data_IF_134662668388
#
_entry.id   IF_134662668388
#
_cell.length_a   1.000
_cell.length_b   1.000
_cell.length_c   1.000
_cell.angle_alpha   90.00
_cell.angle_beta   90.00
_cell.angle_gamma   90.00
#
_symmetry.space_group_name_H-M   'P 1'
#
loop_
_entity.id
_entity.type
_entity.pdbx_description
1 polymer ?
#
# COMPACT_ATOMS: atom_id res chain seq x y z
N UNK A 1 -81.05 24.64 -12.92
CA UNK A 1 -80.62 25.84 -13.24
C UNK A 1 -81.05 26.20 -14.69
N UNK A 2 -82.28 26.97 -15.06
CA UNK A 2 -82.31 27.31 -16.43
C UNK A 2 -81.54 27.59 -17.26
N UNK A 3 -82.00 26.69 -18.62
CA UNK A 3 -80.56 26.89 -19.89
C UNK A 3 -81.06 27.93 -20.69
N UNK A 4 -80.39 28.45 -21.51
CA UNK A 4 -80.85 29.17 -22.66
C UNK A 4 -82.13 29.11 -23.14
N UNK A 5 -82.53 27.70 -23.48
CA UNK A 5 -84.05 27.57 -24.18
C UNK A 5 -85.05 27.60 -23.20
N UNK A 6 -84.68 27.22 -22.00
CA UNK A 6 -86.26 27.67 -21.16
C UNK A 6 -86.16 29.25 -20.54
N UNK A 7 -85.32 29.82 -21.29
CA UNK A 7 -85.42 31.29 -20.71
C UNK A 7 -86.01 31.90 -22.21
N UNK A 8 -85.83 31.40 -23.62
CA UNK A 8 -86.51 31.45 -24.69
C UNK A 8 -87.72 31.05 -24.56
N UNK A 9 -88.34 29.67 -24.38
CA UNK A 9 -89.64 29.23 -24.27
C UNK A 9 -90.62 29.62 -23.25
N UNK A 10 -90.35 31.04 -22.56
CA UNK A 10 -90.74 30.93 -21.09
C UNK A 10 -92.28 31.98 -21.54
N UNK A 11 -93.14 31.28 -21.24
CA UNK A 11 -93.91 32.42 -21.52
C UNK A 11 -94.77 32.86 -20.21
N UNK A 12 -95.24 34.61 -20.09
CA UNK A 12 -95.51 35.26 -19.10
C UNK A 12 -97.34 35.44 -18.98
N UNK A 13 -97.71 35.40 -17.87
CA UNK A 13 -99.16 35.92 -17.54
C UNK A 13 -99.70 37.32 -17.92
N UNK A 14 -100.40 37.26 -18.85
CA UNK A 14 -101.02 39.21 -18.81
C UNK A 14 -101.83 39.57 -17.53
N UNK A 15 -101.64 40.79 -17.52
CA UNK A 15 -102.39 41.52 -16.13
C UNK A 15 -102.72 42.85 -16.86
N UNK A 16 -103.66 43.47 -15.91
CA UNK A 16 -104.37 44.46 -16.50
C UNK A 16 -103.28 46.01 -16.11
N UNK A 17 -102.16 45.48 -15.42
CA UNK A 17 -101.42 46.76 -15.57
C UNK A 17 -100.12 45.91 -15.59
N UNK A 18 -99.28 45.48 -16.82
CA UNK A 18 -98.37 44.72 -16.96
C UNK A 18 -96.64 45.61 -17.51
N UNK A 19 -95.93 44.87 -17.88
CA UNK A 19 -94.96 45.18 -18.39
C UNK A 19 -94.95 45.63 -19.66
N UNK A 20 -94.75 45.63 -21.20
CA UNK A 20 -94.74 45.86 -22.51
C UNK A 20 -94.13 44.49 -22.95
N UNK A 21 -94.53 43.66 -23.67
CA UNK A 21 -94.09 42.35 -24.09
C UNK A 21 -93.18 42.54 -25.28
N UNK A 22 -93.00 43.72 -26.09
CA UNK A 22 -92.03 44.21 -27.05
C UNK A 22 -90.76 43.73 -26.34
N UNK A 23 -91.07 44.84 -24.94
CA UNK A 23 -89.71 45.60 -24.51
C UNK A 23 -89.17 44.22 -23.64
N UNK A 24 -90.18 43.18 -23.22
CA UNK A 24 -89.52 41.74 -22.07
C UNK A 24 -88.75 40.93 -23.34
N UNK A 25 -88.90 40.66 -24.33
CA UNK A 25 -88.66 40.16 -25.69
C UNK A 25 -87.62 40.19 -25.67
N UNK A 26 -87.55 41.69 -26.38
CA UNK A 26 -85.82 42.02 -26.38
C UNK A 26 -84.83 42.17 -25.36
N UNK A 27 -85.16 41.90 -24.05
CA UNK A 27 -84.47 41.94 -23.38
C UNK A 27 -84.02 40.18 -22.78
N UNK A 28 -85.77 39.79 -23.00
CA UNK A 28 -85.13 38.39 -23.07
C UNK A 28 -83.89 37.31 -24.19
N UNK A 29 -83.87 37.75 -24.93
CA UNK A 29 -83.28 37.82 -26.07
C UNK A 29 -82.19 37.81 -26.05
N UNK A 30 -81.46 39.32 -25.23
CA UNK A 30 -80.03 39.67 -24.84
C UNK A 30 -79.25 38.83 -24.00
N UNK A 31 -80.68 38.48 -22.93
CA UNK A 31 -80.41 37.43 -21.25
C UNK A 31 -79.88 36.21 -22.27
N UNK A 32 -80.61 35.66 -23.48
CA UNK A 32 -80.73 34.28 -23.66
C UNK A 32 -79.15 34.46 -24.44
N UNK A 33 -78.72 35.52 -25.13
CA UNK A 33 -77.60 35.02 -25.69
C UNK A 33 -76.73 35.47 -25.40
N UNK A 34 -76.48 36.22 -23.61
CA UNK A 34 -75.35 36.00 -22.80
C UNK A 34 -75.18 35.04 -21.80
N UNK A 35 -76.44 34.43 -21.57
CA UNK A 35 -76.57 32.88 -20.90
C UNK A 35 -75.77 32.05 -21.98
N UNK A 36 -76.35 32.04 -23.45
CA UNK A 36 -75.30 31.01 -24.04
C UNK A 36 -73.84 31.35 -24.08
N UNK A 37 -73.49 32.72 -24.17
CA UNK A 37 -71.78 33.02 -24.03
C UNK A 37 -71.31 32.48 -22.63
N UNK A 38 -72.30 32.61 -21.53
CA UNK A 38 -71.51 32.19 -20.60
C UNK A 38 -71.68 30.87 -19.98
N UNK A 39 -72.63 29.92 -20.90
CA UNK A 39 -72.18 28.55 -20.93
C UNK A 39 -71.25 27.97 -21.43
N UNK A 40 -70.99 28.45 -22.83
CA UNK A 40 -69.69 28.60 -23.66
C UNK A 40 -68.80 28.00 -23.19
N UNK A 41 -68.09 29.68 -22.37
CA UNK A 41 -67.12 29.99 -21.71
C UNK A 41 -67.28 29.01 -20.04
N UNK A 42 -68.09 29.03 -19.88
CA UNK A 42 -68.28 27.65 -18.50
C UNK A 42 -67.41 26.72 -18.43
N UNK A 43 -67.79 25.96 -19.96
CA UNK A 43 -67.69 25.17 -20.47
C UNK A 43 -66.05 24.70 -20.84
N UNK A 44 -65.59 25.29 -21.97
CA UNK A 44 -64.32 25.70 -21.86
C UNK A 44 -63.37 25.92 -20.42
N UNK A 45 -63.81 27.01 -19.69
CA UNK A 45 -63.14 26.53 -18.74
C UNK A 45 -62.74 25.29 -17.97
N UNK A 46 -63.97 24.77 -17.98
CA UNK A 46 -64.23 23.06 -17.46
C UNK A 46 -63.04 22.08 -17.77
N UNK A 47 -63.14 23.02 -19.32
CA UNK A 47 -62.13 21.44 -20.45
C UNK A 47 -60.90 21.85 -19.78
N UNK A 48 -60.12 23.38 -19.92
CA UNK A 48 -59.07 24.22 -19.29
C UNK A 48 -58.47 23.78 -18.31
N UNK A 49 -59.58 23.40 -17.16
CA UNK A 49 -59.51 22.94 -15.92
C UNK A 49 -59.33 21.77 -15.88
N UNK A 50 -59.56 20.99 -16.33
CA UNK A 50 -59.42 19.18 -16.08
C UNK A 50 -58.24 19.16 -17.39
N UNK A 51 -58.00 19.83 -18.61
CA UNK A 51 -56.45 19.24 -19.06
C UNK A 51 -55.29 19.94 -17.76
N UNK A 52 -55.48 21.43 -17.11
CA UNK A 52 -54.12 21.37 -16.20
C UNK A 52 -54.13 20.94 -14.83
N UNK A 53 -55.25 19.94 -14.66
CA UNK A 53 -55.32 19.11 -13.37
C UNK A 53 -54.53 17.76 -13.74
N UNK A 54 -55.03 17.51 -15.37
CA UNK A 54 -54.03 16.16 -15.94
C UNK A 54 -52.66 16.16 -16.07
N UNK A 55 -52.34 17.50 -16.19
CA UNK A 55 -50.59 18.23 -16.98
C UNK A 55 -50.12 18.21 -15.17
N UNK A 56 -50.42 18.56 -14.47
CA UNK A 56 -50.27 19.05 -13.01
C UNK A 56 -50.03 17.35 -12.38
N UNK A 57 -51.34 16.46 -12.63
CA UNK A 57 -50.73 15.09 -11.87
C UNK A 57 -49.65 14.01 -12.49
N UNK A 58 -49.51 14.73 -13.88
CA UNK A 58 -48.34 14.05 -14.64
C UNK A 58 -47.27 14.89 -14.20
N UNK A 59 -46.96 15.69 -13.90
CA UNK A 59 -45.40 16.78 -13.36
C UNK A 59 -45.17 16.23 -11.83
N UNK A 60 -46.61 15.76 -11.14
CA UNK A 60 -46.21 15.40 -9.96
C UNK A 60 -45.53 14.10 -10.00
N UNK A 61 -46.28 13.10 -10.88
CA UNK A 61 -45.56 11.69 -10.69
C UNK A 61 -44.48 11.28 -11.40
N UNK A 62 -43.83 13.00 -12.45
CA UNK A 62 -42.39 12.85 -12.39
C UNK A 62 -41.56 13.44 -11.80
N UNK A 63 -42.05 14.51 -11.11
CA UNK A 63 -41.35 14.87 -9.65
C UNK A 63 -41.12 13.55 -9.13
N UNK A 64 -41.93 12.54 -8.45
CA UNK A 64 -41.47 11.46 -7.31
C UNK A 64 -40.78 11.22 -8.15
N UNK A 65 -40.97 10.50 -9.37
CA UNK A 65 -40.29 9.31 -10.00
C UNK A 65 -38.43 9.62 -9.73
N UNK A 66 -38.57 11.33 -10.17
CA UNK A 66 -36.79 11.79 -9.96
C UNK A 66 -36.39 12.25 -8.68
N UNK A 67 -37.41 11.90 -7.94
CA UNK A 67 -36.91 12.30 -6.21
C UNK A 67 -36.36 10.53 -5.79
N UNK A 68 -37.14 9.76 -6.41
CA UNK A 68 -36.88 8.04 -6.33
C UNK A 68 -35.86 7.91 -6.94
N UNK A 69 -35.56 8.13 -8.04
CA UNK A 69 -34.35 8.11 -8.65
C UNK A 69 -32.86 8.48 -8.32
N UNK A 70 -32.99 10.04 -8.02
CA UNK A 70 -32.23 10.63 -7.18
C UNK A 70 -31.49 9.86 -5.54
N UNK A 71 -32.80 9.27 -5.10
CA UNK A 71 -32.49 8.86 -3.35
C UNK A 71 -31.78 7.67 -4.27
N UNK A 72 -32.06 6.59 -5.17
CA UNK A 72 -31.52 5.27 -5.31
C UNK A 72 -30.03 5.34 -5.75
N UNK A 73 -30.03 6.55 -6.46
CA UNK A 73 -28.69 7.01 -7.29
C UNK A 73 -27.49 7.15 -5.88
N UNK A 74 -28.03 8.12 -5.12
CA UNK A 74 -27.28 8.66 -3.94
C UNK A 74 -26.92 7.72 -2.77
N UNK A 75 -27.98 6.33 -2.74
CA UNK A 75 -27.92 5.42 -1.98
C UNK A 75 -26.98 4.46 -2.98
N UNK A 76 -27.08 4.37 -4.07
CA UNK A 76 -26.08 3.30 -4.79
C UNK A 76 -24.48 4.07 -4.47
N UNK A 77 -24.04 5.34 -5.41
CA UNK A 77 -22.94 6.08 -4.33
C UNK A 77 -22.55 5.89 -3.33
N UNK A 78 -23.06 5.87 -2.43
CA UNK A 78 -22.78 5.63 -1.02
C UNK A 78 -22.28 4.23 -0.73
N UNK A 79 -23.07 3.54 -1.52
CA UNK A 79 -22.87 1.42 -1.20
C UNK A 79 -21.66 1.62 -2.23
N UNK A 80 -21.03 1.82 -3.32
CA UNK A 80 -19.92 2.01 -3.78
C UNK A 80 -18.86 2.39 -3.21
N UNK A 81 -19.03 3.53 -2.58
CA UNK A 81 -18.15 4.29 -1.87
C UNK A 81 -17.63 3.62 -0.41
N UNK A 82 -18.64 2.87 -0.09
CA UNK A 82 -18.43 2.02 1.27
C UNK A 82 -18.12 0.66 1.20
N UNK A 83 -18.03 0.24 0.33
CA UNK A 83 -17.70 -1.41 -0.49
C UNK A 83 -16.06 -0.83 -1.12
N UNK A 84 -15.81 0.45 -1.77
CA UNK A 84 -14.35 0.59 -1.98
C UNK A 84 -13.05 0.79 -0.56
N UNK A 85 -14.03 1.60 0.32
CA UNK A 85 -13.57 1.40 1.31
C UNK A 85 -13.79 0.57 2.31
N UNK A 86 -14.28 -0.73 2.55
CA UNK A 86 -14.46 -2.00 3.18
C UNK A 86 -13.26 -3.01 2.41
N UNK A 87 -12.99 -2.50 0.73
CA UNK A 87 -12.11 -3.61 0.71
C UNK A 87 -10.44 -3.06 0.45
N UNK A 88 -10.47 -1.72 0.58
CA UNK A 88 -9.53 -1.04 0.77
C UNK A 88 -8.59 -1.49 2.32
N UNK A 89 -9.27 -1.25 3.01
CA UNK A 89 -9.05 -1.65 4.70
C UNK A 89 -8.77 -3.19 4.60
N UNK A 90 -9.56 -3.73 4.06
CA UNK A 90 -9.44 -5.26 4.37
C UNK A 90 -7.97 -5.56 3.41
N UNK A 91 -7.97 -5.34 2.44
CA UNK A 91 -6.40 -5.04 1.71
C UNK A 91 -4.87 -4.66 2.52
N UNK A 92 -5.77 -3.96 2.79
CA UNK A 92 -4.43 -3.22 3.78
C UNK A 92 -3.97 -3.71 5.15
N UNK A 93 -4.87 -4.37 5.68
CA UNK A 93 -4.86 -5.61 6.72
C UNK A 93 -4.62 -6.74 6.73
N UNK A 94 -4.94 -8.05 5.33
CA UNK A 94 -4.39 -8.54 4.58
C UNK A 94 -2.93 -8.32 4.09
N UNK A 95 -2.72 -7.17 3.57
CA UNK A 95 -1.04 -6.81 3.10
C UNK A 95 0.04 -6.60 4.10
N UNK A 96 -0.84 -5.91 5.32
CA UNK A 96 0.57 -5.79 6.28
C UNK A 96 0.46 -6.83 7.10
N UNK A 97 -0.54 -8.36 7.17
CA UNK A 97 -0.03 -9.31 8.03
C UNK A 97 0.71 -10.22 6.57
N UNK A 98 0.62 -9.84 5.55
CA UNK A 98 1.23 -10.68 5.39
C UNK A 98 2.72 -10.22 4.64
N UNK A 99 3.09 -8.83 5.20
CA UNK A 99 4.63 -8.16 5.35
C UNK A 99 4.91 -8.21 6.22
N UNK A 100 3.86 -8.63 7.73
CA UNK A 100 4.48 -9.12 9.01
C UNK A 100 4.90 -10.45 8.91
N UNK A 101 4.62 -11.61 8.53
CA UNK A 101 4.64 -13.16 8.41
C UNK A 101 5.81 -12.92 7.27
N UNK A 102 6.22 -12.12 6.12
CA UNK A 102 7.32 -12.14 5.26
C UNK A 102 8.61 -11.65 5.89
N UNK A 103 8.27 -10.68 7.03
CA UNK A 103 9.64 -9.96 7.74
C UNK A 103 10.12 -10.77 8.82
N UNK A 104 8.71 -11.61 9.58
CA UNK A 104 9.22 -12.73 10.83
C UNK A 104 10.43 -13.68 10.20
N UNK A 105 9.94 -14.27 8.95
CA UNK A 105 10.27 -15.74 8.16
C UNK A 105 12.04 -15.09 7.59
N UNK A 106 11.95 -13.76 7.25
CA UNK A 106 13.54 -13.41 7.03
C UNK A 106 13.97 -12.83 8.07
N UNK A 107 13.68 -12.36 9.56
CA UNK A 107 13.99 -12.31 10.47
C UNK A 107 15.10 -13.79 10.90
N UNK A 108 13.80 -15.18 11.25
CA UNK A 108 14.57 -16.05 11.72
C UNK A 108 15.70 -16.95 10.44
N UNK A 109 15.53 -16.90 9.11
CA UNK A 109 16.40 -16.87 7.98
C UNK A 109 18.18 -16.22 8.02
N UNK A 110 17.63 -15.43 8.73
CA UNK A 110 18.94 -13.89 8.85
C UNK A 110 19.90 -14.81 10.44
N UNK A 111 18.92 -14.97 11.48
CA UNK A 111 19.17 -15.72 12.50
C UNK A 111 19.81 -17.10 12.38
N UNK A 112 19.19 -17.74 11.83
CA UNK A 112 19.74 -19.06 11.47
C UNK A 112 21.23 -19.13 10.41
N UNK A 113 21.40 -18.10 9.77
CA UNK A 113 22.44 -17.71 8.84
C UNK A 113 23.68 -17.53 9.84
N UNK A 114 23.57 -16.81 10.67
CA UNK A 114 24.65 -15.86 11.64
C UNK A 114 25.06 -17.15 12.67
N UNK A 115 23.62 -17.94 13.23
CA UNK A 115 24.11 -19.08 14.13
C UNK A 115 25.14 -20.10 13.38
N UNK A 116 24.55 -20.18 12.59
CA UNK A 116 25.71 -21.29 11.18
C UNK A 116 26.77 -20.85 10.75
N UNK A 117 27.31 -19.27 10.63
CA UNK A 117 28.21 -18.80 10.52
C UNK A 117 28.95 -18.86 11.70
N UNK A 118 28.42 -18.22 12.69
CA UNK A 118 29.01 -18.75 14.58
C UNK A 118 29.52 -20.27 14.51
N UNK A 119 28.76 -20.92 14.38
CA UNK A 119 29.15 -22.19 14.67
C UNK A 119 30.47 -22.77 13.40
N UNK A 120 30.42 -22.43 12.17
CA UNK A 120 31.48 -22.63 11.42
C UNK A 120 33.23 -21.95 11.71
N UNK A 121 32.65 -20.68 12.43
CA UNK A 121 33.99 -20.04 12.86
C UNK A 121 34.51 -20.94 14.27
N UNK A 122 33.88 -21.28 15.17
CA UNK A 122 33.88 -21.99 16.43
C UNK A 122 34.71 -23.18 15.96
N UNK A 123 34.23 -24.23 14.92
CA UNK A 123 34.48 -25.27 14.31
C UNK A 123 36.06 -25.06 13.75
N UNK A 124 36.07 -24.29 13.28
CA UNK A 124 37.73 -23.73 12.33
C UNK A 124 38.67 -23.06 13.73
N UNK A 125 37.81 -22.72 13.97
CA UNK A 125 38.98 -22.49 15.34
C UNK A 125 39.39 -23.18 16.30
N UNK A 126 38.80 -24.23 16.29
CA UNK A 126 38.85 -25.63 17.25
C UNK A 126 39.92 -26.90 16.58
N UNK A 127 40.01 -26.66 15.45
CA UNK A 127 40.65 -27.47 14.78
C UNK A 127 42.51 -26.68 14.07
N UNK A 128 42.23 -25.23 13.98
CA UNK A 128 43.31 -24.58 14.16
C UNK A 128 43.71 -24.58 15.17
N UNK A 129 43.33 -24.29 16.25
CA UNK A 129 43.93 -25.10 17.82
C UNK A 129 44.79 -26.43 17.71
N UNK A 130 44.25 -27.18 17.50
CA UNK A 130 44.45 -28.67 17.12
C UNK A 130 45.52 -28.67 16.56
N UNK A 131 45.63 -28.46 15.71
CA UNK A 131 46.69 -28.37 14.07
C UNK A 131 47.58 -27.47 14.78
N UNK A 132 48.07 -26.75 15.59
CA UNK A 132 48.79 -25.60 16.16
C UNK A 132 49.10 -26.90 17.31
N UNK A 133 48.80 -27.21 18.30
CA UNK A 133 48.65 -28.49 18.98
C UNK A 133 50.11 -29.36 18.12
N UNK A 134 49.41 -29.87 17.36
CA UNK A 134 49.77 -31.57 17.09
C UNK A 134 50.97 -31.09 16.54
N UNK A 135 51.24 -29.63 15.49
CA UNK A 135 52.36 -29.11 15.32
C UNK A 135 53.91 -29.18 16.31
N UNK A 136 53.23 -28.69 17.39
CA UNK A 136 53.77 -28.65 18.42
C UNK A 136 54.72 -29.65 18.59
N UNK A 137 53.75 -30.19 19.01
CA UNK A 137 54.17 -31.72 19.55
C UNK A 137 55.46 -32.41 18.42
N UNK A 138 55.02 -32.50 17.38
CA UNK A 138 56.04 -32.97 16.33
C UNK A 138 57.60 -31.88 16.37
N UNK A 139 56.88 -31.08 16.34
CA UNK A 139 58.26 -29.89 16.82
C UNK A 139 59.56 -30.36 18.17
N UNK A 140 58.39 -30.85 18.69
CA UNK A 140 59.75 -31.32 20.26
C UNK A 140 59.93 -32.40 19.54
N UNK A 141 59.48 -33.83 19.35
CA UNK A 141 59.49 -35.12 18.96
C UNK A 141 60.57 -34.61 17.80
N UNK A 142 60.93 -34.17 16.97
CA UNK A 142 61.90 -34.02 15.97
C UNK A 142 63.65 -33.71 16.98
N UNK A 143 63.06 -32.27 18.05
CA UNK A 143 64.28 -31.99 18.61
C UNK A 143 64.61 -32.89 19.57
N UNK A 144 63.65 -33.92 20.02
CA UNK A 144 64.44 -35.02 21.08
C UNK A 144 64.75 -35.94 20.61
N UNK A 145 64.08 -36.18 19.04
CA UNK A 145 65.17 -37.58 18.58
C UNK A 145 66.62 -36.57 17.81
N UNK A 146 66.69 -35.76 17.64
CA UNK A 146 67.89 -35.08 17.05
C UNK A 146 68.86 -34.79 18.22
N UNK A 147 68.45 -34.49 19.26
CA UNK A 147 68.74 -34.40 20.91
C UNK A 147 69.58 -35.39 21.17
N UNK A 148 68.94 -36.93 21.20
CA UNK A 148 69.36 -38.18 21.31
C UNK A 148 70.32 -38.29 20.50
N UNK A 149 70.53 -38.25 18.87
CA UNK A 149 70.88 -38.52 17.81
C UNK A 149 72.40 -37.70 18.09
N UNK A 150 72.62 -36.82 18.65
CA UNK A 150 73.73 -36.03 18.73
C UNK A 150 74.58 -36.50 20.20
N UNK A 151 73.78 -36.66 21.37
CA UNK A 151 74.30 -37.52 22.18
C UNK A 151 74.61 -38.69 22.19
N UNK A 152 74.31 -39.68 21.17
CA UNK A 152 74.71 -41.07 20.90
C UNK A 152 76.28 -40.65 20.26
N UNK A 153 76.03 -39.19 19.22
CA UNK A 153 77.41 -39.25 18.54
C UNK A 153 79.08 -38.72 19.64
N UNK A 154 77.89 -37.61 20.66
CA UNK A 154 79.08 -37.43 21.05
C UNK A 154 79.72 -38.06 22.28
N UNK A 155 78.88 -38.78 22.82
CA UNK A 155 79.40 -40.65 23.87
C UNK A 155 80.79 -41.56 21.93
N UNK A 156 80.05 -41.76 21.32
CA UNK A 156 81.00 -41.97 20.42
C UNK A 156 82.09 -41.07 19.98
N UNK A 157 82.19 -39.67 19.94
CA UNK A 157 83.62 -39.03 19.64
C UNK A 157 84.65 -38.71 21.02
N UNK A 158 83.81 -38.96 22.18
CA UNK A 158 84.69 -38.92 23.77
C UNK A 158 85.48 -40.01 23.75
N UNK A 159 84.95 -41.10 22.99
CA UNK A 159 85.63 -42.67 23.42
C UNK A 159 86.65 -43.12 21.83
N UNK A 160 86.66 -41.96 21.01
CA UNK A 160 88.07 -42.15 20.07
C UNK A 160 88.84 -41.62 20.87
N UNK A 161 90.13 -42.47 20.92
CA UNK A 161 91.91 -42.01 21.21
C UNK A 161 92.53 -40.78 20.54
N UNK A 162 92.47 -39.76 21.58
CA UNK A 162 93.04 -38.52 21.37
C UNK A 162 94.57 -38.60 21.06
N UNK A 163 94.38 -38.07 19.71
CA UNK A 163 95.93 -37.83 19.26
C UNK A 163 96.51 -36.66 19.94
N UNK A 164 97.41 -36.97 20.55
CA UNK A 164 98.66 -36.00 21.47
C UNK A 164 99.68 -35.75 19.66
N UNK A 165 99.55 -34.22 19.35
CA UNK A 165 100.33 -33.65 18.69
C UNK A 165 99.99 -32.00 18.88
N UNK A 166 101.51 -31.84 20.27
CA UNK A 166 101.77 -30.46 20.19
C UNK A 166 101.11 -29.18 19.40
N UNK A 167 100.75 -28.64 20.14
CA UNK A 167 100.91 -27.00 20.27
C UNK A 167 102.27 -25.93 19.04
N UNK A 168 102.45 -24.69 18.32
CA UNK A 168 103.10 -23.99 19.54
C UNK A 168 101.86 -23.00 19.73
N UNK A 169 102.25 -21.28 20.09
CA UNK A 169 100.91 -20.51 21.15
C UNK A 169 101.53 -19.00 19.95
N UNK A 170 101.02 -18.42 20.23
CA UNK A 170 101.04 -16.51 20.65
C UNK A 170 100.67 -16.31 18.78
N UNK A 171 100.26 -14.74 18.40
CA UNK A 171 100.14 -13.71 19.37
C UNK A 171 99.67 -12.50 18.46
N UNK A 172 98.40 -11.91 18.76
CA UNK A 172 97.37 -11.37 19.59
C UNK A 172 96.46 -10.05 18.96
N UNK A 173 95.80 -9.44 19.65
CA UNK A 173 94.55 -9.04 19.46
C UNK A 173 94.06 -8.66 17.82
N UNK A 174 93.04 -7.93 17.60
CA UNK A 174 91.53 -7.14 17.87
C UNK A 174 91.05 -5.89 16.78
N UNK A 175 90.09 -6.04 16.84
CA UNK A 175 89.21 -4.20 16.07
C UNK A 175 89.34 -4.34 14.89
N UNK A 176 87.66 -4.72 13.99
CA UNK A 176 86.92 -4.05 14.15
C UNK A 176 86.90 -2.55 13.02
N UNK A 177 86.16 -3.02 12.08
CA UNK A 177 85.57 -2.02 11.19
C UNK A 177 84.60 -2.27 10.56
N UNK A 178 83.22 -1.95 10.83
CA UNK A 178 81.82 -1.98 10.11
C UNK A 178 82.07 -1.18 9.00
N UNK A 179 80.56 -1.58 8.01
CA UNK A 179 80.48 -0.71 7.04
C UNK A 179 78.90 -1.56 6.48
N UNK A 180 78.40 -0.63 6.15
CA UNK A 180 77.15 -0.25 5.27
C UNK A 180 75.89 -0.71 5.75
N UNK A 181 74.99 0.68 6.20
CA UNK A 181 73.77 0.31 6.29
C UNK A 181 73.14 0.52 4.53
N UNK A 182 72.59 -0.24 4.40
CA UNK A 182 70.77 -0.28 3.48
C UNK A 182 70.63 0.59 2.66
N UNK A 183 70.67 0.30 1.26
CA UNK A 183 69.96 1.74 0.59
C UNK A 183 68.25 1.08 0.38
N UNK A 184 67.36 2.05 0.21
CA UNK A 184 65.84 2.30 -0.23
C UNK A 184 65.11 1.70 -0.14
N UNK A 185 64.35 1.93 0.58
CA UNK A 185 62.25 1.78 -0.12
C UNK A 185 62.00 2.23 -1.11
N UNK A 186 60.91 2.39 -1.53
CA UNK A 186 59.36 2.75 -1.46
C UNK A 186 58.35 1.86 -1.32
N UNK A 187 57.58 1.79 -0.72
CA UNK A 187 56.35 2.80 -1.03
C UNK A 187 55.32 2.83 -2.30
N UNK A 188 54.22 2.76 -2.74
CA UNK A 188 52.94 3.14 -1.99
C UNK A 188 51.71 2.53 -2.35
N UNK A 189 50.98 2.42 -1.72
CA UNK A 189 49.29 3.06 -1.13
C UNK A 189 48.64 3.68 -2.28
N UNK A 190 47.63 2.78 -2.20
CA UNK A 190 45.65 3.44 -2.85
C UNK A 190 44.88 3.30 -2.60
N UNK A 191 44.12 3.91 -1.40
CA UNK A 191 42.75 3.73 -1.71
C UNK A 191 42.01 4.34 -2.21
N UNK A 192 41.06 4.07 -2.96
CA UNK A 192 39.85 4.60 -3.54
C UNK A 192 38.73 3.73 -3.32
N UNK A 193 37.32 4.47 -2.84
CA UNK A 193 36.27 4.46 -2.79
C UNK A 193 35.57 4.75 -4.37
N UNK A 194 34.63 3.71 -4.85
CA UNK A 194 33.01 3.81 -5.27
C UNK A 194 32.72 3.60 -4.62
#
# INVERSE_FOLDING_TARGET
>A
MLTPLDIHNKEFKRSFRGYNEDEIDDFLDQVVNDYEKLFRENDNLKEELARMKKDNAQYQKLENNLKETLLIAQKTANEVTDTAKQHAENLRESTAKECQNMRRDAEISARQMVEAADHQVKSATVEYCRLVEAKSQFLYQIKAALESELAVLHDAIDRLPRQQTTAPQQEEKAEANPAAPQENAPAADAVQKG
#
